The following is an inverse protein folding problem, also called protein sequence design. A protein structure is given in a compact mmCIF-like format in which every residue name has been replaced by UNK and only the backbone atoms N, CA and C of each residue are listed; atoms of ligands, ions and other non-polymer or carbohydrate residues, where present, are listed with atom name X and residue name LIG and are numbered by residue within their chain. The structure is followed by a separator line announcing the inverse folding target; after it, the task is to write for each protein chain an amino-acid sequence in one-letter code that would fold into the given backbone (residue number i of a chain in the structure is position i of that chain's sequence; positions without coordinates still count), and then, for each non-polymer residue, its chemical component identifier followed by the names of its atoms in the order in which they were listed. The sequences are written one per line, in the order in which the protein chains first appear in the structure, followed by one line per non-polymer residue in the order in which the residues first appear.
data_IF_788944416097
#
_entry.id   IF_788944416097
#
_cell.length_a   1.000
_cell.length_b   1.000
_cell.length_c   1.000
_cell.angle_alpha   90.00
_cell.angle_beta   90.00
_cell.angle_gamma   90.00
#
_symmetry.space_group_name_H-M   'P 1'
#
loop_
_entity.id
_entity.type
_entity.pdbx_description
1 polymer ?
#
# COMPACT_ATOMS: atom_id res chain seq x y z
N UNK A 1 22.62 -9.64 -12.93
CA UNK A 1 22.84 -9.21 -12.49
C UNK A 1 21.89 -7.94 -11.53
N UNK A 2 21.27 -8.35 -10.77
CA UNK A 2 20.34 -7.93 -9.73
C UNK A 2 21.05 -6.72 -9.05
N UNK A 3 20.76 -5.09 -9.58
CA UNK A 3 21.36 -3.92 -8.56
C UNK A 3 20.28 -3.49 -7.80
N UNK A 4 18.95 -3.47 -7.89
CA UNK A 4 18.03 -3.06 -7.19
C UNK A 4 17.22 -3.77 -6.70
N UNK A 5 16.38 -3.49 -5.66
CA UNK A 5 15.51 -4.28 -5.06
C UNK A 5 14.31 -3.03 -4.66
N UNK A 6 12.81 -3.79 -5.70
CA UNK A 6 11.78 -2.45 -4.94
C UNK A 6 10.88 -3.44 -3.91
N UNK A 7 10.58 -2.76 -3.18
CA UNK A 7 9.68 -3.37 -1.93
C UNK A 7 7.92 -3.29 -2.17
N UNK A 8 6.66 -3.93 -2.21
CA UNK A 8 5.62 -3.52 -1.17
C UNK A 8 5.98 -3.14 -0.38
N UNK A 9 4.98 -2.49 0.35
CA UNK A 9 4.95 -1.74 2.18
C UNK A 9 3.70 -2.59 3.02
N UNK A 10 2.66 -2.59 2.82
CA UNK A 10 1.97 -3.51 3.86
C UNK A 10 1.55 -5.11 3.22
N UNK A 11 1.97 -5.77 4.08
CA UNK A 11 1.94 -7.17 4.17
C UNK A 11 3.70 -7.77 4.04
N UNK A 12 4.77 -6.83 3.34
CA UNK A 12 5.52 -6.71 2.96
C UNK A 12 6.84 -6.81 4.45
N UNK A 13 6.89 -5.23 3.73
CA UNK A 13 8.03 -4.80 4.91
C UNK A 13 7.07 -4.46 6.77
N UNK A 14 6.02 -4.44 6.40
CA UNK A 14 5.24 -4.58 7.65
C UNK A 14 4.20 -5.86 7.59
N UNK A 15 3.98 -6.34 8.71
CA UNK A 15 2.80 -7.08 8.84
C UNK A 15 1.46 -6.24 9.48
N UNK A 16 0.72 -6.63 8.87
CA UNK A 16 -0.90 -5.52 9.26
C UNK A 16 -1.95 -6.93 9.21
N UNK A 17 -2.89 -6.20 9.70
CA UNK A 17 -3.89 -7.26 10.05
C UNK A 17 -5.44 -6.42 10.48
N UNK A 18 -6.36 -6.68 10.11
CA UNK A 18 -7.96 -6.06 10.79
C UNK A 18 -8.85 -6.59 11.72
N UNK A 19 -9.12 -6.11 12.68
CA UNK A 19 -10.01 -6.92 13.93
C UNK A 19 -11.14 -5.43 13.59
N UNK A 20 -12.16 -5.89 15.23
CA UNK A 20 -13.15 -5.18 15.15
C UNK A 20 -12.76 -4.02 16.13
N UNK A 21 -11.37 -3.97 16.60
CA UNK A 21 -11.03 -2.59 17.72
C UNK A 21 -10.71 -2.12 16.19
N UNK A 22 -9.82 -2.22 15.38
CA UNK A 22 -9.40 -1.33 13.98
C UNK A 22 -10.18 -0.47 13.37
N UNK A 23 -11.17 -1.29 13.25
CA UNK A 23 -12.18 -1.51 12.33
C UNK A 23 -13.29 -0.10 13.22
N UNK A 24 -13.87 -0.51 14.40
CA UNK A 24 -14.34 0.33 15.27
C UNK A 24 -13.42 2.53 15.53
N UNK A 25 -12.12 2.10 15.46
CA UNK A 25 -11.48 2.95 15.54
C UNK A 25 -11.15 3.80 14.46
N UNK A 26 -11.15 3.28 13.17
CA UNK A 26 -11.02 4.30 12.21
C UNK A 26 -12.90 5.23 11.64
N UNK A 27 -13.68 4.15 12.16
CA UNK A 27 -14.97 5.22 12.16
C UNK A 27 -14.92 6.11 13.12
N UNK A 28 -14.58 5.91 14.57
CA UNK A 28 -14.35 6.65 15.13
C UNK A 28 -13.53 7.86 14.86
N UNK A 29 -12.70 7.67 13.89
CA UNK A 29 -11.66 9.15 13.56
C UNK A 29 -12.19 9.52 12.38
N UNK A 30 -12.88 8.74 11.62
CA UNK A 30 -13.32 9.92 10.44
C UNK A 30 -14.48 10.82 11.72
N UNK A 31 -15.25 10.18 12.21
CA UNK A 31 -16.31 11.43 13.53
C UNK A 31 -15.55 12.27 13.95
N UNK A 32 -14.49 11.97 14.91
CA UNK A 32 -13.65 12.72 15.39
C UNK A 32 -13.43 14.16 14.44
N UNK A 33 -12.32 13.70 12.88
CA UNK A 33 -12.39 14.16 12.35
C UNK A 33 -13.28 15.67 11.77
N UNK A 34 -14.54 14.64 11.52
CA UNK A 34 -15.32 16.32 10.73
C UNK A 34 -15.77 16.47 12.14
N UNK A 35 -16.22 16.24 13.09
CA UNK A 35 -16.52 17.44 14.30
C UNK A 35 -15.84 18.30 14.23
N UNK A 36 -13.96 17.93 14.31
CA UNK A 36 -13.30 19.12 14.59
C UNK A 36 -13.40 19.64 13.24
N UNK A 37 -14.04 20.20 12.07
CA UNK A 37 -13.92 20.42 11.02
C UNK A 37 -15.78 21.19 10.77
N UNK A 38 -16.13 20.97 12.48
CA UNK A 38 -17.86 21.80 12.61
C UNK A 38 -18.68 20.72 11.97
N UNK A 39 -18.76 19.61 11.67
CA UNK A 39 -19.61 18.72 10.97
C UNK A 39 -20.09 17.49 11.94
N UNK A 40 -21.02 17.80 12.12
CA UNK A 40 -21.95 16.84 13.04
C UNK A 40 -22.88 16.04 11.80
N UNK A 41 -22.84 14.48 11.86
CA UNK A 41 -23.39 13.22 10.96
C UNK A 41 -24.76 12.98 11.45
N UNK A 42 -25.15 13.42 13.26
CA UNK A 42 -26.17 13.66 13.58
C UNK A 42 -27.21 11.94 13.46
N UNK A 43 -26.01 10.92 13.57
CA UNK A 43 -26.28 9.55 12.98
C UNK A 43 -25.93 8.62 14.38
N UNK A 44 -26.23 7.68 14.76
CA UNK A 44 -25.96 6.86 15.66
C UNK A 44 -24.56 6.20 14.79
N UNK A 45 -23.61 5.17 15.80
CA UNK A 45 -22.44 5.34 15.45
C UNK A 45 -22.75 3.86 14.19
N UNK A 46 -23.11 2.79 14.38
CA UNK A 46 -23.51 1.68 13.44
C UNK A 46 -24.48 1.63 12.09
N UNK A 47 -25.24 3.05 12.28
CA UNK A 47 -25.22 3.54 10.97
C UNK A 47 -24.24 3.73 10.25
N UNK A 48 -23.49 4.66 10.74
CA UNK A 48 -22.38 5.50 10.48
C UNK A 48 -21.30 4.69 9.68
N UNK A 49 -21.06 3.44 10.31
CA UNK A 49 -19.92 2.85 10.13
C UNK A 49 -20.63 1.91 9.00
N UNK A 50 -21.94 1.62 8.70
CA UNK A 50 -22.35 0.80 7.55
C UNK A 50 -22.59 1.88 6.30
N UNK A 51 -22.75 2.89 6.17
CA UNK A 51 -22.45 3.81 4.96
C UNK A 51 -20.80 4.50 4.97
N UNK A 52 -20.01 4.11 5.97
CA UNK A 52 -18.84 4.74 5.53
C UNK A 52 -18.15 2.98 4.98
N UNK A 53 -18.87 2.33 5.19
CA UNK A 53 -17.93 0.49 4.66
C UNK A 53 -18.57 0.64 3.36
N UNK A 54 -19.97 1.01 2.89
CA UNK A 54 -20.59 0.88 2.07
C UNK A 54 -20.01 1.66 0.64
N UNK A 55 -19.47 2.65 1.07
CA UNK A 55 -18.48 3.74 0.49
C UNK A 55 -17.42 3.34 0.29
N UNK A 56 -17.02 2.60 1.08
CA UNK A 56 -15.27 1.98 0.65
C UNK A 56 -15.63 0.82 -0.07
N UNK A 57 -16.54 0.50 -0.20
CA UNK A 57 -17.12 -0.79 -1.38
C UNK A 57 -17.17 -0.67 -2.66
N UNK A 58 -17.95 0.64 -2.79
CA UNK A 58 -17.96 1.65 -3.78
C UNK A 58 -17.12 1.86 -4.86
N UNK A 59 -15.80 2.43 -3.78
CA UNK A 59 -14.52 2.58 -4.58
C UNK A 59 -13.66 1.64 -4.50
N UNK A 60 -14.15 0.84 -4.04
CA UNK A 60 -13.31 -0.50 -4.32
C UNK A 60 -13.75 -0.70 -5.68
N UNK A 61 -14.48 -0.95 -6.11
CA UNK A 61 -15.73 -1.55 -7.18
C UNK A 61 -15.16 -0.49 -8.33
N UNK A 62 -15.32 0.98 -8.20
CA UNK A 62 -15.03 1.68 -9.25
C UNK A 62 -13.25 1.67 -9.04
N UNK A 63 -12.29 1.11 -7.95
CA UNK A 63 -10.57 1.81 -8.58
C UNK A 63 -10.04 0.05 -8.85
N UNK A 64 -10.50 -1.18 -8.54
CA UNK A 64 -9.59 -2.12 -8.88
C UNK A 64 -10.20 -2.83 -10.38
N UNK A 65 -10.95 -2.88 -10.61
CA UNK A 65 -11.03 -3.20 -12.25
C UNK A 65 -10.33 -2.10 -13.07
N UNK A 66 -9.91 -0.41 -12.80
CA UNK A 66 -9.34 0.31 -13.64
C UNK A 66 -7.91 0.49 -13.12
N UNK A 67 -7.30 -0.52 -11.95
CA UNK A 67 -6.39 -0.22 -11.66
C UNK A 67 -5.68 1.62 -11.32
N UNK A 68 -6.82 2.61 -10.52
CA UNK A 68 -6.52 4.12 -10.73
C UNK A 68 -6.47 4.11 -8.97
N UNK A 69 -5.84 4.99 -8.68
CA UNK A 69 -5.95 5.64 -7.52
C UNK A 69 -6.63 7.11 -7.83
N UNK A 70 -7.56 7.40 -6.63
CA UNK A 70 -8.17 8.71 -7.38
C UNK A 70 -7.49 9.56 -5.76
N UNK A 71 -7.26 10.73 -5.88
CA UNK A 71 -7.13 12.12 -4.72
C UNK A 71 -7.80 11.71 -3.42
N UNK A 72 -7.36 12.15 -2.17
CA UNK A 72 -8.06 11.62 -0.88
C UNK A 72 -9.62 12.39 -1.40
N UNK A 73 -9.40 14.09 -1.73
CA UNK A 73 -10.63 14.84 -1.85
C UNK A 73 -11.88 13.82 -3.20
N UNK A 74 -11.29 12.94 -4.04
CA UNK A 74 -12.08 12.09 -4.94
C UNK A 74 -13.30 11.02 -4.22
N UNK A 75 -12.15 9.92 -3.19
CA UNK A 75 -12.35 9.37 -2.93
C UNK A 75 -13.39 9.64 -1.62
N UNK A 76 -12.98 10.90 -1.07
CA UNK A 76 -13.76 10.68 0.48
C UNK A 76 -15.11 11.40 0.14
N UNK A 77 -15.22 12.91 -0.72
CA UNK A 77 -16.12 13.11 -1.60
C UNK A 77 -17.09 12.74 -2.77
N UNK A 78 -16.29 11.41 -3.23
CA UNK A 78 -17.09 10.77 -4.57
C UNK A 78 -17.91 9.55 -3.96
N UNK A 79 -17.26 9.05 -2.64
CA UNK A 79 -17.60 8.05 -2.05
C UNK A 79 -17.81 7.58 -1.26
N UNK A 80 -17.19 7.64 -0.03
CA UNK A 80 -16.88 7.53 1.07
C UNK A 80 -18.12 8.07 1.69
N UNK A 81 -18.49 9.41 1.71
CA UNK A 81 -18.68 10.00 2.96
C UNK A 81 -20.09 11.16 2.05
N UNK A 82 -20.38 10.06 0.33
CA UNK A 82 -21.18 10.84 -0.15
C UNK A 82 -22.87 10.85 0.40
N UNK A 83 -23.34 9.56 1.04
CA UNK A 83 -24.29 9.10 1.36
C UNK A 83 -24.45 10.23 2.61
N UNK A 84 -23.65 10.92 3.95
CA UNK A 84 -24.41 12.12 4.57
C UNK A 84 -24.02 13.64 3.79
N UNK A 85 -24.04 13.61 2.05
CA UNK A 85 -24.39 14.71 2.01
C UNK A 85 -22.82 15.62 1.32
N UNK A 86 -21.38 15.06 1.67
CA UNK A 86 -20.56 15.76 1.68
C UNK A 86 -20.12 15.21 -0.02
N UNK A 87 -19.27 16.13 -0.36
CA UNK A 87 -18.74 16.51 -1.46
C UNK A 87 -16.98 16.67 -1.90
N UNK A 88 -16.31 16.39 -2.90
CA UNK A 88 -15.30 17.16 -2.78
C UNK A 88 -14.56 18.08 -2.06
N UNK A 89 -15.51 18.97 -2.62
CA UNK A 89 -15.33 20.45 -2.65
C UNK A 89 -15.09 20.56 -0.90
N UNK A 90 -16.09 20.20 0.05
CA UNK A 90 -15.96 20.16 1.18
C UNK A 90 -15.59 19.28 2.12
N UNK A 91 -15.11 18.19 1.46
CA UNK A 91 -13.98 17.20 2.00
C UNK A 91 -12.37 17.89 1.96
N UNK A 92 -12.56 18.52 0.73
CA UNK A 92 -11.34 18.39 0.20
C UNK A 92 -10.22 19.38 1.52
N UNK A 93 -10.38 20.34 2.66
CA UNK A 93 -9.38 21.16 3.27
C UNK A 93 -8.64 19.39 3.95
N UNK A 94 -9.56 18.67 4.36
CA UNK A 94 -9.28 17.50 5.42
C UNK A 94 -8.99 16.05 4.71
N UNK A 95 -9.57 16.16 3.48
CA UNK A 95 -9.42 14.94 3.07
C UNK A 95 -8.20 13.92 3.01
N UNK A 96 -6.64 14.72 3.30
CA UNK A 96 -5.58 14.09 3.53
C UNK A 96 -5.61 14.11 4.42
N UNK A 97 -6.14 14.28 5.89
CA UNK A 97 -6.02 13.69 7.32
C UNK A 97 -7.25 12.99 7.38
N UNK A 98 -8.23 12.75 6.50
CA UNK A 98 -9.17 11.69 6.81
C UNK A 98 -8.50 10.07 5.95
N UNK A 99 -7.80 10.24 5.23
CA UNK A 99 -7.01 9.45 4.07
C UNK A 99 -5.73 9.00 5.14
N UNK A 100 -5.05 9.88 5.34
CA UNK A 100 -3.82 9.44 6.53
C UNK A 100 -4.54 9.01 8.13
N UNK A 101 -5.01 9.11 8.66
CA UNK A 101 -6.23 8.99 9.80
C UNK A 101 -6.65 7.39 9.23
N UNK A 102 -7.25 7.32 8.75
CA UNK A 102 -7.93 5.93 7.87
C UNK A 102 -6.92 4.30 7.92
N UNK A 103 -5.85 5.03 6.96
CA UNK A 103 -4.83 4.32 6.63
C UNK A 103 -3.75 3.45 8.15
N UNK A 104 -3.66 4.89 8.99
CA UNK A 104 -2.79 4.33 10.32
C UNK A 104 -3.94 3.71 11.61
N UNK A 105 -5.11 3.62 11.17
CA UNK A 105 -6.33 3.03 12.30
C UNK A 105 -7.03 2.11 12.13
N UNK A 106 -7.47 1.97 11.12
CA UNK A 106 -7.98 0.69 10.18
C UNK A 106 -7.01 -0.73 10.22
N UNK A 107 -5.95 -0.38 9.52
CA UNK A 107 -4.98 -1.42 9.99
C UNK A 107 -4.31 -1.00 11.43
N UNK A 108 -4.25 -2.58 11.67
CA UNK A 108 -2.93 -3.08 13.00
C UNK A 108 -1.21 -2.98 11.97
N UNK A 109 -0.71 -2.53 12.58
CA UNK A 109 0.42 -2.60 12.27
C UNK A 109 2.21 -2.95 12.92
N UNK A 110 2.50 -3.66 12.11
CA UNK A 110 3.99 -4.04 12.84
C UNK A 110 5.54 -4.36 12.21
N UNK A 111 6.39 -3.90 12.22
CA UNK A 111 7.36 -3.97 11.52
C UNK A 111 8.07 -5.45 11.49
N UNK A 112 7.81 -6.03 10.43
CA UNK A 112 8.65 -7.60 10.15
C UNK A 112 9.75 -7.79 11.15
N UNK A 113 10.14 -8.66 11.82
CA UNK A 113 11.27 -9.58 11.86
C UNK A 113 12.41 -9.30 10.94
N UNK A 114 13.66 -8.98 11.02
CA UNK A 114 14.73 -8.85 10.39
C UNK A 114 14.66 -8.06 9.26
N UNK A 115 13.95 -7.11 9.12
CA UNK A 115 14.12 -6.02 7.99
C UNK A 115 14.93 -5.11 7.90
N UNK A 116 15.30 -4.84 9.56
CA UNK A 116 16.69 -3.91 9.27
C UNK A 116 17.82 -4.44 9.01
N UNK A 117 17.62 -5.78 9.28
CA UNK A 117 19.06 -7.10 9.53
C UNK A 117 18.97 -7.09 7.67
N UNK A 118 18.14 -7.30 7.21
CA UNK A 118 17.97 -7.69 5.69
C UNK A 118 18.41 -6.13 4.25
N UNK A 119 17.85 -4.93 5.27
CA UNK A 119 17.94 -3.90 4.46
C UNK A 119 19.33 -3.48 4.47
N UNK A 120 19.88 -3.61 5.12
CA UNK A 120 21.50 -3.11 5.96
C UNK A 120 22.61 -4.34 4.89
N UNK A 121 22.12 -5.51 5.10
CA UNK A 121 22.47 -6.35 4.27
C UNK A 121 22.58 -5.96 2.82
N UNK A 122 21.20 -5.73 1.78
CA UNK A 122 21.32 -5.31 0.53
C UNK A 122 22.05 -3.80 0.91
N UNK A 123 21.94 -2.73 0.99
CA UNK A 123 22.75 -1.82 1.08
C UNK A 123 24.32 -2.09 1.15
N UNK A 124 24.67 -3.16 2.10
CA UNK A 124 26.12 -3.42 1.95
C UNK A 124 26.80 -3.95 0.75
N UNK A 125 25.92 -4.75 0.26
CA UNK A 125 25.76 -5.25 -0.85
C UNK A 125 25.75 -3.98 -2.42
N UNK A 126 25.38 -2.67 -2.17
CA UNK A 126 25.72 -1.39 -3.06
C UNK A 126 24.22 -1.41 -3.76
N UNK A 127 23.31 -2.28 -3.31
CA UNK A 127 21.63 -2.34 -4.50
C UNK A 127 21.32 -0.81 -3.64
N UNK A 128 20.64 -0.69 -5.02
CA UNK A 128 19.50 0.37 -4.30
C UNK A 128 18.01 -0.19 -4.53
N UNK A 129 17.74 0.68 -3.04
CA UNK A 129 16.45 0.14 -2.55
C UNK A 129 15.55 1.18 -2.71
N UNK A 130 14.07 0.80 -3.23
CA UNK A 130 12.34 1.36 -3.24
C UNK A 130 11.76 0.89 -2.72
N UNK A 131 9.99 1.61 -2.29
CA UNK A 131 9.32 0.84 -2.05
C UNK A 131 8.30 1.41 -3.28
N UNK A 132 7.03 0.52 -3.85
CA UNK A 132 5.99 0.87 -4.61
C UNK A 132 4.64 0.42 -3.67
N UNK A 133 4.00 1.38 -3.12
CA UNK A 133 2.49 1.41 -2.13
C UNK A 133 1.43 1.59 -2.63
N UNK A 134 0.49 0.92 -2.76
CA UNK A 134 -1.13 1.11 -3.34
C UNK A 134 -1.83 1.65 -1.80
N UNK A 135 -2.04 3.07 -1.94
CA UNK A 135 -2.64 3.85 -0.88
C UNK A 135 -3.16 4.43 -0.89
N UNK A 136 -3.89 5.35 -0.27
CA UNK A 136 -4.99 6.31 -0.39
C UNK A 136 -4.34 7.39 0.16
N UNK A 137 -3.30 7.40 1.42
CA UNK A 137 -2.93 8.78 1.61
C UNK A 137 -1.68 9.35 0.96
N UNK A 138 -1.54 10.06 1.02
CA UNK A 138 -0.03 10.91 0.20
C UNK A 138 1.34 11.12 1.07
N UNK A 139 1.09 11.39 2.34
CA UNK A 139 2.01 10.78 3.53
C UNK A 139 2.18 9.67 4.45
N UNK A 140 1.08 8.94 4.68
CA UNK A 140 0.89 7.67 5.61
C UNK A 140 1.93 6.89 5.23
N UNK A 141 2.64 6.79 4.11
CA UNK A 141 4.08 5.20 3.75
C UNK A 141 5.08 6.24 4.05
N UNK A 142 5.23 7.43 4.00
CA UNK A 142 6.43 8.56 4.79
C UNK A 142 6.90 8.27 6.05
N UNK A 143 5.81 8.41 7.10
CA UNK A 143 5.87 8.67 7.86
C UNK A 143 5.76 7.75 8.97
N UNK A 144 5.36 6.00 8.20
CA UNK A 144 5.25 4.67 8.99
C UNK A 144 6.66 4.30 8.86
N UNK A 145 7.48 4.70 7.57
CA UNK A 145 8.67 4.47 7.17
C UNK A 145 9.88 4.68 8.41
N UNK A 146 9.35 6.09 8.67
CA UNK A 146 10.01 7.36 9.78
C UNK A 146 9.73 6.27 10.94
N UNK A 147 8.63 6.36 11.34
CA UNK A 147 8.38 5.54 12.57
C UNK A 147 9.19 4.42 12.70
N UNK A 148 9.30 3.51 11.75
CA UNK A 148 10.54 2.45 11.87
C UNK A 148 11.45 2.21 11.88
N UNK A 149 12.30 3.71 11.77
CA UNK A 149 13.32 4.11 11.54
C UNK A 149 14.28 3.55 10.30
N UNK A 150 13.13 3.12 8.80
CA UNK A 150 13.53 2.38 7.83
C UNK A 150 13.73 3.64 6.55
N UNK A 151 13.03 4.52 6.70
CA UNK A 151 12.93 5.82 5.26
C UNK A 151 14.29 6.01 5.13
N UNK A 152 15.47 6.33 5.63
CA UNK A 152 16.65 6.47 4.85
C UNK A 152 17.29 5.26 4.07
N UNK A 153 16.92 4.03 3.95
CA UNK A 153 17.13 3.07 3.05
C UNK A 153 16.66 3.00 2.06
N UNK A 154 15.55 3.57 1.74
CA UNK A 154 14.92 4.16 0.21
C UNK A 154 15.49 5.03 -0.46
N UNK A 155 15.48 4.77 -1.58
CA UNK A 155 16.16 5.97 -2.85
C UNK A 155 14.94 7.01 -3.05
N UNK A 156 13.74 5.85 -3.53
CA UNK A 156 12.36 5.91 -3.84
C UNK A 156 11.19 5.64 -3.29
N UNK A 157 10.22 6.09 -3.22
CA UNK A 157 9.30 6.07 -2.23
C UNK A 157 8.10 6.27 -3.54
N UNK A 158 7.15 5.19 -4.32
CA UNK A 158 6.15 5.52 -5.13
C UNK A 158 4.89 4.95 -4.69
N UNK A 159 4.38 6.20 -4.44
CA UNK A 159 2.45 5.95 -3.99
C UNK A 159 1.71 6.00 -5.51
N UNK A 160 0.43 4.75 -5.03
CA UNK A 160 -0.65 5.44 -5.99
C UNK A 160 -1.02 6.24 -5.71
N UNK A 161 -1.07 6.49 -4.87
CA UNK A 161 -1.91 7.88 -4.25
C UNK A 161 -1.56 9.23 -4.87
N UNK A 162 0.03 9.22 -4.89
CA UNK A 162 0.57 10.52 -6.17
C UNK A 162 0.67 9.95 -7.28
N UNK A 163 0.85 8.99 -7.74
CA UNK A 163 0.75 8.91 -9.22
C UNK A 163 -0.56 8.02 -10.02
N UNK A 164 -1.95 8.35 -9.25
CA UNK A 164 -2.67 7.73 -9.76
C UNK A 164 -2.97 6.88 -10.48
N UNK A 165 -1.62 5.40 -10.23
CA UNK A 165 -1.28 4.34 -10.87
C UNK A 165 -1.33 3.48 -9.72
N UNK A 166 -2.13 1.88 -9.81
CA UNK A 166 -2.14 1.02 -8.54
C UNK A 166 -1.23 0.11 -9.31
N UNK A 167 -0.11 -0.95 -8.60
CA UNK A 167 -0.32 -1.99 -9.01
C UNK A 167 -1.18 -3.06 -9.28
N UNK A 168 -1.30 -4.10 -10.25
CA UNK A 168 -0.25 -4.08 -11.10
C UNK A 168 -0.24 -3.52 -12.35
N UNK A 169 -0.66 -2.55 -12.60
CA UNK A 169 -0.25 -1.26 -13.27
C UNK A 169 1.11 -1.21 -14.07
N UNK A 170 1.07 -0.92 -15.11
CA UNK A 170 2.74 -1.25 -15.35
C UNK A 170 3.15 0.45 -15.09
N UNK A 171 2.27 1.35 -15.40
CA UNK A 171 2.85 2.94 -15.05
C UNK A 171 3.79 3.23 -14.05
N UNK A 172 3.08 2.38 -12.50
CA UNK A 172 3.44 2.88 -11.34
C UNK A 172 4.78 2.20 -11.24
N UNK A 173 5.32 0.98 -11.77
CA UNK A 173 6.54 0.48 -11.55
C UNK A 173 7.33 0.88 -12.46
N UNK A 174 7.38 1.72 -13.79
CA UNK A 174 7.88 2.64 -14.69
C UNK A 174 8.34 4.12 -13.87
N UNK A 175 7.76 4.37 -12.72
CA UNK A 175 7.76 5.58 -12.34
C UNK A 175 8.77 5.29 -11.19
N UNK A 176 8.39 4.74 -10.21
CA UNK A 176 9.86 4.02 -9.84
C UNK A 176 11.18 3.60 -10.10
N UNK A 177 10.82 2.81 -11.68
CA UNK A 177 12.35 2.37 -12.20
C UNK A 177 13.09 3.70 -12.84
N UNK A 178 12.30 4.67 -13.08
CA UNK A 178 13.05 5.90 -13.61
C UNK A 178 13.60 6.71 -12.31
N UNK A 179 12.83 6.66 -11.32
CA UNK A 179 13.67 7.17 -9.98
C UNK A 179 14.52 6.38 -9.16
N UNK A 180 14.90 5.45 -9.29
CA UNK A 180 16.13 4.86 -8.98
C UNK A 180 16.89 4.35 -10.08
N UNK A 181 16.72 4.80 -11.48
CA UNK A 181 17.56 4.64 -12.44
C UNK A 181 18.27 3.15 -12.67
N UNK A 182 17.05 2.43 -13.28
CA UNK A 182 17.47 0.77 -13.38
C UNK A 182 16.46 0.29 -14.31
N UNK A 183 17.39 -0.63 -15.12
CA UNK A 183 16.05 -1.36 -15.77
C UNK A 183 15.39 -2.74 -14.80
N UNK A 184 14.37 -2.95 -15.69
CA UNK A 184 13.06 -3.67 -14.99
C UNK A 184 13.88 -5.31 -15.10
N UNK A 185 15.40 -6.04 -15.95
CA UNK A 185 16.34 -7.00 -15.90
C UNK A 185 16.71 -6.97 -14.53
N UNK A 186 17.22 -6.06 -14.38
CA UNK A 186 18.30 -5.42 -13.42
C UNK A 186 17.42 -5.28 -11.88
N UNK A 187 16.60 -5.59 -11.70
CA UNK A 187 15.59 -5.31 -10.30
C UNK A 187 14.91 -6.41 -9.90
N UNK A 188 14.85 -6.92 -9.00
CA UNK A 188 13.94 -7.77 -7.87
C UNK A 188 12.63 -6.51 -7.33
N UNK A 189 11.99 -7.40 -7.16
CA UNK A 189 10.61 -7.08 -6.70
C UNK A 189 9.99 -8.17 -5.23
N UNK A 190 9.79 -7.52 -4.11
CA UNK A 190 9.30 -8.14 -3.10
C UNK A 190 7.93 -7.99 -2.59
N UNK A 191 7.10 -8.77 -2.37
CA UNK A 191 6.01 -8.77 -1.81
C UNK A 191 4.91 -9.49 -1.41
N UNK A 192 3.76 -9.19 -1.31
CA UNK A 192 2.87 -10.55 -0.33
C UNK A 192 1.73 -10.78 -1.36
N UNK A 193 1.38 -10.61 -2.31
CA UNK A 193 0.33 -10.72 -3.46
C UNK A 193 0.93 -10.93 -4.49
N UNK A 194 0.29 -12.05 -5.31
CA UNK A 194 0.50 -12.77 -6.93
C UNK A 194 0.35 -11.63 -7.66
N UNK A 195 -1.54 -11.47 -7.47
CA UNK A 195 -2.46 -10.81 -8.68
C UNK A 195 -1.49 -9.18 -8.78
N UNK A 196 -1.06 -8.53 -7.76
CA UNK A 196 -0.24 -7.13 -7.72
C UNK A 196 1.37 -7.28 -8.06
N UNK A 197 2.33 -7.74 -6.68
CA UNK A 197 3.50 -7.58 -6.70
C UNK A 197 4.14 -9.27 -7.68
N UNK A 198 3.30 -9.82 -7.86
CA UNK A 198 4.28 -10.96 -8.56
C UNK A 198 3.87 -10.87 -10.75
N UNK A 199 2.96 -10.95 -10.68
CA UNK A 199 2.00 -10.67 -11.94
C UNK A 199 2.57 -9.14 -12.59
N UNK A 200 2.52 -8.12 -11.94
CA UNK A 200 2.91 -6.67 -12.20
C UNK A 200 4.56 -6.87 -12.44
N UNK A 201 5.24 -7.24 -11.84
CA UNK A 201 6.99 -7.16 -12.47
C UNK A 201 6.95 -8.11 -13.10
N UNK A 202 6.43 -9.28 -13.18
CA UNK A 202 6.92 -10.21 -14.28
C UNK A 202 6.19 -9.74 -15.95
N UNK A 203 5.19 -9.26 -15.94
CA UNK A 203 4.61 -8.21 -17.09
C UNK A 203 5.69 -7.29 -17.37
N UNK A 204 6.63 -6.74 -16.77
CA UNK A 204 7.88 -5.68 -16.96
C UNK A 204 8.78 -6.26 -17.16
N UNK A 205 9.37 -7.40 -17.18
CA UNK A 205 10.10 -7.93 -17.05
C UNK A 205 11.37 -7.63 -16.32
N UNK A 206 10.65 -7.59 -14.67
CA UNK A 206 11.83 -8.08 -13.63
C UNK A 206 12.65 -9.30 -13.81
N UNK A 207 13.95 -8.78 -12.68
CA UNK A 207 15.13 -9.91 -13.09
C UNK A 207 14.43 -11.29 -11.92
N UNK A 208 13.77 -10.58 -11.33
CA UNK A 208 13.42 -11.58 -10.34
C UNK A 208 12.11 -10.96 -9.64
N UNK A 209 11.50 -12.32 -8.84
CA UNK A 209 10.08 -11.77 -7.94
C UNK A 209 10.14 -12.67 -6.88
N UNK A 210 9.92 -11.79 -5.33
CA UNK A 210 9.95 -12.75 -3.90
C UNK A 210 8.42 -12.70 -3.51
N UNK A 211 7.87 -13.44 -2.97
CA UNK A 211 6.77 -13.75 -2.51
C UNK A 211 7.06 -14.10 -1.25
N UNK A 212 6.60 -13.62 -0.33
CA UNK A 212 6.02 -13.46 1.30
C UNK A 212 4.86 -13.35 1.64
N UNK A 213 4.70 -14.67 2.29
CA UNK A 213 2.80 -14.57 2.80
C UNK A 213 2.44 -13.99 3.88
N UNK A 214 1.25 -12.94 3.99
CA UNK A 214 0.72 -11.88 4.84
C UNK A 214 -0.95 -12.30 5.06
N UNK A 215 -1.15 -11.27 5.81
CA UNK A 215 -2.61 -11.64 5.96
C UNK A 215 -3.25 -11.23 4.74
N UNK A 216 -2.98 -9.66 3.85
CA UNK A 216 -3.51 -9.98 3.03
C UNK A 216 -3.97 -10.42 1.60
N UNK A 217 -2.15 -11.50 1.29
CA UNK A 217 -1.91 -12.63 0.55
C UNK A 217 -3.90 -13.29 -0.14
N UNK A 218 -4.25 -13.87 1.37
CA UNK A 218 -5.35 -14.55 1.57
C UNK A 218 -6.75 -13.71 0.93
N UNK A 219 -6.71 -12.45 1.26
CA UNK A 219 -7.65 -11.52 0.81
C UNK A 219 -8.23 -11.02 -0.71
N UNK A 220 -6.66 -11.28 -0.84
CA UNK A 220 -6.28 -10.67 -2.26
C UNK A 220 -6.39 -11.48 -3.60
N UNK A 221 -5.33 -12.45 -3.23
CA UNK A 221 -5.31 -13.28 -4.38
C UNK A 221 -6.53 -14.65 -4.35
N UNK A 222 -7.50 -13.75 -4.69
CA UNK A 222 -8.63 -14.92 -5.12
C UNK A 222 -8.92 -15.18 -6.51
N UNK A 223 -8.09 -14.89 -7.59
CA UNK A 223 -8.30 -14.93 -8.93
C UNK A 223 -7.01 -15.31 -9.34
N UNK A 224 -6.40 -15.50 -8.90
CA UNK A 224 -4.67 -16.00 -9.46
C UNK A 224 -4.65 -16.97 -10.27
N UNK A 225 -4.05 -16.72 -11.83
CA UNK A 225 -4.24 -17.85 -12.65
C UNK A 225 -2.88 -18.45 -12.12
N UNK A 226 -3.20 -19.96 -12.44
CA UNK A 226 -2.40 -20.98 -11.86
C UNK A 226 -1.26 -21.16 -12.24
N UNK A 227 -0.88 -20.23 -13.42
CA UNK A 227 0.61 -20.91 -13.99
C UNK A 227 1.70 -19.24 -13.30
N UNK A 228 1.18 -18.59 -12.61
CA UNK A 228 1.58 -17.22 -12.01
C UNK A 228 2.20 -17.79 -11.02
N UNK A 229 3.64 -17.98 -11.13
CA UNK A 229 4.43 -18.00 -9.81
C UNK A 229 5.54 -17.29 -9.80
N UNK A 230 6.03 -17.10 -8.40
CA UNK A 230 7.21 -15.78 -8.36
C UNK A 230 8.41 -16.94 -8.32
N UNK A 231 9.95 -15.91 -8.76
CA UNK A 231 10.80 -16.78 -8.74
C UNK A 231 11.19 -17.36 -7.28
N UNK A 232 10.78 -16.55 -6.26
CA UNK A 232 10.94 -17.24 -5.13
C UNK A 232 10.04 -17.00 -4.05
N UNK A 233 9.54 -18.39 -2.81
CA UNK A 233 8.86 -18.04 -2.12
C UNK A 233 9.59 -18.07 -0.96
N UNK A 234 9.51 -17.02 -0.25
CA UNK A 234 10.02 -17.06 1.51
C UNK A 234 9.22 -16.96 2.35
N UNK A 235 9.83 -17.41 3.17
CA UNK A 235 8.96 -17.59 5.21
C UNK A 235 9.55 -16.28 6.03
N UNK A 236 10.69 -15.89 5.48
CA UNK A 236 11.28 -14.94 6.07
C UNK A 236 11.75 -13.97 5.26
N UNK A 237 11.85 -12.38 5.75
CA UNK A 237 12.51 -11.50 4.71
C UNK A 237 13.67 -11.16 4.38
N UNK A 238 14.01 -12.10 5.51
CA UNK A 238 15.15 -11.67 5.44
C UNK A 238 16.44 -12.89 4.26
N UNK A 239 15.64 -13.61 4.03
CA UNK A 239 15.96 -14.66 3.06
C UNK A 239 16.25 -13.49 1.69
N UNK A 240 15.73 -12.78 1.29
CA UNK A 240 16.16 -11.74 0.15
C UNK A 240 17.60 -11.24 0.22
N UNK A 241 17.81 -11.27 1.44
CA UNK A 241 19.52 -10.13 1.52
C UNK A 241 20.17 -11.26 0.67
N UNK A 242 20.34 -12.87 0.79
CA UNK A 242 21.17 -13.61 0.51
C UNK A 242 20.87 -14.49 -0.69
N UNK A 243 19.71 -14.64 -1.15
CA UNK A 243 19.00 -15.40 -2.01
C UNK A 243 19.41 -14.68 -3.78
N UNK A 244 20.37 -15.52 -3.94
CA UNK A 244 21.14 -15.56 -5.07
C UNK A 244 20.61 -14.12 -6.28
N UNK A 245 20.78 -13.05 -5.64
CA UNK A 245 20.83 -11.81 -6.35
C UNK A 245 22.22 -11.47 -7.15
N UNK A 246 23.23 -12.56 -7.27
CA UNK A 246 24.17 -12.52 -8.40
C UNK A 246 24.24 -13.10 -9.31
#
# INVERSE_FOLDING_TARGET
MIDTVLFDMGGTLEDIWVDDESRHSSIQGVLDILRAHGIDLNMDFETTAQSINAGWERYGAYRDPRQRELKPEEIWGSFVLTDFGLNEDSVRPYAEELAHMWEITHYHRTLRPHVKEMLEGLKGLGMKLGVISNTASLYQVFDVLKDYGIRDYFQDVTLSSVTGYRKPDPNIFLVSLHQVQSDPASCAYVGDTLSRDVIGPIRMGFGATFHIDSYLTKLKDTNVPADVKPTYSVKDIYAVSYTHLT
#
